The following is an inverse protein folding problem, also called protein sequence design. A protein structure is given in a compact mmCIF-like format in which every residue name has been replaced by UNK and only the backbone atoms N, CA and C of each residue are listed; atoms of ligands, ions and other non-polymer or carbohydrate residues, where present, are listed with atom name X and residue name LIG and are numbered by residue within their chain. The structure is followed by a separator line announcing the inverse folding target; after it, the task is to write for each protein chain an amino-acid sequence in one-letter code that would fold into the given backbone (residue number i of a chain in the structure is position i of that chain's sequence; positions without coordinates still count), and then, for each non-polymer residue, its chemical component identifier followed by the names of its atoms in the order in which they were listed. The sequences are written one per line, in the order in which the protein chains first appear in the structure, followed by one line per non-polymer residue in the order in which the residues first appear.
data_IF_588964900507
#
_entry.id   IF_588964900507
#
_cell.length_a   1.000
_cell.length_b   1.000
_cell.length_c   1.000
_cell.angle_alpha   90.00
_cell.angle_beta   90.00
_cell.angle_gamma   90.00
#
_symmetry.space_group_name_H-M   'P 1'
#
loop_
_entity.id
_entity.type
_entity.pdbx_description
1 polymer ?
#
# COMPACT_ATOMS: atom_id res chain seq x y z
N UNK A 1 -15.53 12.55 10.08
CA UNK A 1 -14.88 11.28 9.52
C UNK A 1 -15.36 11.93 8.23
N UNK A 2 -14.27 12.28 7.02
CA UNK A 2 -14.37 12.04 5.79
C UNK A 2 -14.95 10.44 5.62
N UNK A 3 -16.10 10.60 4.81
CA UNK A 3 -16.03 9.24 4.51
C UNK A 3 -14.98 8.41 3.93
N UNK A 4 -14.96 7.04 4.11
CA UNK A 4 -13.93 6.30 3.38
C UNK A 4 -14.43 5.94 2.13
N UNK A 5 -13.43 6.56 1.05
CA UNK A 5 -13.86 6.70 -0.28
C UNK A 5 -14.57 5.44 -0.81
N UNK A 6 -15.76 5.55 -1.15
CA UNK A 6 -16.15 4.02 -1.56
C UNK A 6 -15.42 3.22 -2.37
N UNK A 7 -14.84 3.66 -3.34
CA UNK A 7 -13.82 2.85 -3.69
C UNK A 7 -12.58 2.10 -3.04
N UNK A 8 -11.88 2.91 -1.83
CA UNK A 8 -10.97 2.07 -0.83
C UNK A 8 -11.53 0.96 -0.19
N UNK A 9 -12.80 1.04 0.84
CA UNK A 9 -13.68 0.50 1.44
C UNK A 9 -14.04 -1.04 0.64
N UNK A 10 -14.80 -0.77 -1.14
CA UNK A 10 -14.96 -1.72 -1.79
C UNK A 10 -13.27 -2.68 -2.29
N UNK A 11 -12.18 -1.70 -2.51
CA UNK A 11 -11.40 -2.45 -2.71
C UNK A 11 -10.22 -3.03 -1.67
N UNK A 12 -10.53 -3.18 -0.61
CA UNK A 12 -10.46 -3.76 1.09
C UNK A 12 -11.35 -5.22 1.28
N UNK A 13 -12.38 -5.07 0.46
CA UNK A 13 -13.20 -5.78 0.67
C UNK A 13 -13.11 -7.11 -0.34
N UNK A 14 -12.65 -6.54 -1.63
CA UNK A 14 -12.07 -7.47 -2.82
C UNK A 14 -11.21 -7.99 -2.20
N UNK A 15 -9.75 -7.06 -1.27
CA UNK A 15 -8.99 -7.51 -0.71
C UNK A 15 -8.80 -8.84 -0.22
N UNK A 16 -9.93 -8.98 0.92
CA UNK A 16 -10.11 -9.87 1.93
C UNK A 16 -10.92 -11.22 1.30
N UNK A 17 -12.08 -10.78 0.93
CA UNK A 17 -12.09 -11.61 -0.26
C UNK A 17 -11.20 -12.71 -0.98
N UNK A 18 -10.26 -11.94 -1.48
CA UNK A 18 -8.83 -12.62 -2.21
C UNK A 18 -8.10 -13.63 -0.95
N UNK A 19 -8.44 -12.98 0.20
CA UNK A 19 -7.48 -13.36 1.17
C UNK A 19 -8.01 -14.67 1.76
N UNK A 20 -9.54 -14.56 1.62
CA UNK A 20 -10.34 -15.75 2.60
C UNK A 20 -10.05 -16.91 1.38
N UNK A 21 -10.32 -16.82 0.34
CA UNK A 21 -10.45 -17.57 -0.88
C UNK A 21 -9.39 -18.38 -0.74
N UNK A 22 -7.77 -17.82 -0.32
CA UNK A 22 -6.50 -19.11 0.09
C UNK A 22 -6.98 -19.58 0.84
N UNK A 23 -5.94 -21.26 0.62
CA UNK A 23 -5.90 -21.78 1.91
C UNK A 23 -5.43 -20.97 3.18
N UNK A 24 -6.06 -21.35 4.88
CA UNK A 24 -5.89 -20.99 5.98
C UNK A 24 -4.61 -20.78 6.08
N UNK A 25 -3.49 -19.82 6.34
CA UNK A 25 -2.39 -19.57 6.85
C UNK A 25 -1.42 -19.07 5.56
N UNK A 26 -1.68 -18.72 4.48
CA UNK A 26 -1.34 -18.60 3.02
C UNK A 26 -0.35 -16.99 3.27
N UNK A 27 1.00 -16.65 3.38
CA UNK A 27 1.41 -15.43 4.08
C UNK A 27 0.80 -14.20 2.78
N UNK A 28 0.72 -13.39 2.97
CA UNK A 28 0.51 -12.21 2.89
C UNK A 28 1.56 -10.85 2.48
N UNK A 29 1.96 -11.11 0.98
CA UNK A 29 2.82 -9.54 0.54
C UNK A 29 2.01 -8.43 0.19
N UNK A 30 2.38 -7.18 0.74
CA UNK A 30 1.79 -5.99 0.60
C UNK A 30 2.91 -5.10 -0.43
N UNK A 31 2.86 -5.01 -1.26
CA UNK A 31 3.20 -3.89 -2.25
C UNK A 31 2.34 -2.61 -2.16
N UNK A 32 2.98 -1.47 -1.55
CA UNK A 32 2.36 -0.06 -1.13
C UNK A 32 2.69 1.01 -2.07
N UNK A 33 1.79 1.41 -2.67
CA UNK A 33 2.37 2.40 -4.23
C UNK A 33 2.92 2.00 -5.45
N UNK A 34 2.39 0.43 -5.95
CA UNK A 34 2.90 -0.33 -6.79
C UNK A 34 3.27 0.56 -8.05
N UNK A 35 2.17 1.62 -7.96
CA UNK A 35 2.55 2.57 -9.30
C UNK A 35 1.52 1.86 -10.49
N UNK A 36 1.95 1.33 -11.14
CA UNK A 36 2.36 0.36 -12.33
C UNK A 36 1.70 -0.95 -11.95
N UNK A 37 2.56 -1.83 -11.12
CA UNK A 37 1.95 -2.97 -10.54
C UNK A 37 3.38 -3.86 -10.97
N UNK A 38 4.70 -3.46 -11.78
CA UNK A 38 5.80 -4.15 -12.08
C UNK A 38 6.40 -5.32 -11.30
N UNK A 39 6.19 -4.36 -9.94
CA UNK A 39 7.04 -4.79 -9.14
C UNK A 39 6.04 -6.09 -8.24
N UNK A 40 4.81 -5.87 -8.10
CA UNK A 40 4.05 -6.96 -7.70
C UNK A 40 3.72 -7.94 -8.28
N UNK A 41 3.57 -7.92 -9.33
CA UNK A 41 3.91 -9.44 -10.49
C UNK A 41 5.53 -9.39 -10.43
N UNK A 42 6.71 -9.34 -10.52
CA UNK A 42 7.45 -9.92 -9.92
C UNK A 42 7.72 -10.49 -8.70
N UNK A 43 7.14 -10.05 -7.59
CA UNK A 43 6.89 -10.33 -6.15
C UNK A 43 6.03 -11.63 -6.08
N UNK A 44 5.12 -11.73 -7.00
CA UNK A 44 3.72 -12.69 -7.21
C UNK A 44 4.56 -14.23 -7.80
N UNK A 45 5.36 -14.00 -8.73
CA UNK A 45 6.08 -14.84 -9.60
C UNK A 45 7.22 -15.04 -8.71
N UNK A 46 7.82 -14.62 -7.94
CA UNK A 46 9.22 -14.70 -7.10
C UNK A 46 8.79 -15.59 -6.36
N UNK A 47 7.51 -15.42 -5.77
CA UNK A 47 6.39 -15.98 -4.47
C UNK A 47 5.52 -16.75 -4.41
N UNK A 48 5.30 -17.60 -5.40
CA UNK A 48 4.02 -18.30 -5.80
C UNK A 48 3.64 -18.85 -4.35
N UNK A 49 3.65 -19.21 -3.44
CA UNK A 49 3.56 -19.50 -2.43
C UNK A 49 2.96 -18.45 -1.32
N UNK A 50 2.46 -17.22 -1.70
CA UNK A 50 2.01 -16.25 -0.94
C UNK A 50 0.98 -15.20 -2.03
N UNK A 51 0.25 -14.82 -1.38
CA UNK A 51 -0.95 -13.72 -1.79
C UNK A 51 0.22 -12.60 -2.30
N UNK A 52 0.26 -11.81 -3.02
CA UNK A 52 0.35 -10.23 -3.19
C UNK A 52 -0.67 -9.62 -3.87
N UNK A 53 -0.79 -8.65 -3.03
CA UNK A 53 -1.61 -7.61 -2.81
C UNK A 53 -0.96 -5.96 -3.19
N UNK A 54 -1.18 -5.57 -4.62
CA UNK A 54 -0.49 -4.50 -4.97
C UNK A 54 -1.70 -3.07 -4.75
N UNK A 55 -1.36 -2.30 -4.09
CA UNK A 55 -2.13 -1.56 -4.16
C UNK A 55 -1.45 0.26 -4.74
N UNK A 56 -2.63 0.70 -5.20
CA UNK A 56 -1.86 2.33 -6.00
C UNK A 56 -3.29 3.00 -6.00
N UNK A 57 -3.34 4.73 -5.67
CA UNK A 57 -4.43 5.58 -5.48
C UNK A 57 -4.56 6.00 -6.79
N UNK A 58 -3.72 5.45 -7.70
CA UNK A 58 -3.79 6.00 -9.40
C UNK A 58 -4.30 4.53 -10.53
N UNK A 59 -5.95 4.58 -10.39
CA UNK A 59 -6.58 3.75 -11.80
C UNK A 59 -5.81 4.00 -12.94
N UNK A 60 -5.41 4.90 -13.52
CA UNK A 60 -4.86 5.06 -14.63
C UNK A 60 -3.23 4.35 -14.75
N UNK A 61 -2.66 4.39 -13.52
CA UNK A 61 -1.37 3.63 -13.78
C UNK A 61 -1.38 2.33 -13.62
N UNK A 62 -2.47 1.44 -12.68
CA UNK A 62 -2.92 0.20 -12.58
C UNK A 62 -3.25 -0.56 -13.84
N UNK A 63 -4.19 0.50 -14.26
CA UNK A 63 -4.59 -0.04 -15.95
C UNK A 63 -3.23 -0.48 -16.81
N UNK A 64 -2.60 0.47 -16.84
CA UNK A 64 -1.28 0.35 -17.75
C UNK A 64 -0.96 -0.97 -17.90
N UNK A 65 -0.58 -1.62 -17.30
CA UNK A 65 -0.17 -3.20 -16.93
C UNK A 65 -1.27 -4.49 -17.31
N UNK A 66 -2.19 -3.87 -17.37
CA UNK A 66 -3.47 -5.00 -18.35
C UNK A 66 -2.96 -5.08 -19.86
N UNK A 67 -2.85 -4.03 -20.60
CA UNK A 67 -2.26 -3.85 -21.82
C UNK A 67 -0.78 -4.62 -22.16
N UNK A 68 -0.26 -5.12 -21.43
CA UNK A 68 1.50 -5.63 -21.48
C UNK A 68 1.23 -6.73 -20.98
N UNK A 69 0.05 -7.28 -20.42
CA UNK A 69 0.40 -8.82 -19.94
C UNK A 69 -0.60 -9.30 -20.51
N UNK A 70 -1.26 -8.91 -21.83
CA UNK A 70 -1.84 -9.37 -22.73
C UNK A 70 -3.89 -9.35 -22.01
N UNK A 71 -4.17 -8.64 -21.40
CA UNK A 71 -5.23 -8.50 -20.62
C UNK A 71 -6.01 -7.49 -21.71
N UNK A 72 -6.84 -7.50 -22.17
CA UNK A 72 -7.16 -6.66 -23.68
C UNK A 72 -8.02 -5.36 -22.48
N UNK A 73 -7.46 -4.65 -22.84
CA UNK A 73 -8.11 -2.76 -22.61
C UNK A 73 -9.03 -3.01 -23.69
N UNK A 74 -10.43 -3.10 -23.04
CA UNK A 74 -11.00 -2.76 -24.27
C UNK A 74 -11.05 -1.65 -25.03
N UNK A 75 -10.57 -1.10 -26.14
CA UNK A 75 -10.20 -0.72 -27.53
C UNK A 75 -10.36 -1.96 -28.63
N UNK A 76 -10.94 -1.81 -29.34
CA UNK A 76 -11.19 -2.18 -30.57
C UNK A 76 -10.04 -1.62 -31.31
N UNK A 77 -8.85 -2.76 -31.53
CA UNK A 77 -8.51 -2.47 -32.33
C UNK A 77 -8.09 -2.22 -34.16
N UNK A 78 -8.50 -1.32 -34.89
CA UNK A 78 -9.13 -0.99 -35.94
C UNK A 78 -8.59 -1.88 -36.68
N UNK A 79 -7.27 -2.90 -36.69
CA UNK A 79 -7.20 -3.88 -37.87
C UNK A 79 -7.61 -5.33 -37.30
N UNK A 80 -7.98 -5.42 -36.42
CA UNK A 80 -8.66 -7.06 -36.04
C UNK A 80 -7.86 -8.10 -35.73
N UNK A 81 -6.63 -7.97 -35.98
CA UNK A 81 -5.21 -8.71 -35.52
C UNK A 81 -5.23 -8.92 -33.76
N UNK A 82 -5.07 -10.03 -33.65
CA UNK A 82 -5.28 -10.51 -31.97
C UNK A 82 -3.78 -11.31 -31.65
N UNK A 83 -3.44 -9.88 -31.28
CA UNK A 83 -1.70 -9.48 -30.16
C UNK A 83 -1.72 -11.63 -29.41
N UNK A 84 -1.69 -12.42 -29.76
CA UNK A 84 -1.34 -13.89 -29.16
C UNK A 84 0.04 -13.45 -28.27
N UNK A 85 -0.31 -13.10 -27.16
CA UNK A 85 0.43 -13.51 -25.81
C UNK A 85 -0.56 -13.83 -24.79
N UNK A 86 -0.35 -14.83 -24.45
CA UNK A 86 -1.31 -15.22 -23.04
C UNK A 86 -0.04 -15.47 -21.96
N UNK A 87 0.11 -14.15 -21.79
CA UNK A 87 0.38 -13.31 -20.57
C UNK A 87 -0.45 -13.67 -19.44
N UNK A 88 -0.45 -15.43 -18.74
CA UNK A 88 -0.88 -15.83 -17.64
C UNK A 88 -0.62 -14.53 -16.60
N UNK A 89 -1.65 -13.86 -15.79
CA UNK A 89 -1.46 -12.77 -14.99
C UNK A 89 -1.39 -13.72 -13.51
N UNK A 90 0.14 -13.83 -12.80
CA UNK A 90 -0.20 -14.44 -11.79
C UNK A 90 -1.71 -14.70 -11.44
N UNK A 91 -2.16 -16.55 -10.43
CA UNK A 91 -3.23 -16.01 -9.70
C UNK A 91 -3.04 -15.64 -8.55
N UNK A 92 -2.30 -15.68 -7.67
CA UNK A 92 -1.59 -14.89 -6.38
C UNK A 92 -1.61 -13.58 -6.45
N UNK A 93 -1.68 -12.96 -7.57
CA UNK A 93 -1.64 -11.55 -7.73
C UNK A 93 -2.49 -10.90 -7.33
N UNK A 94 -3.21 -10.03 -6.34
CA UNK A 94 -4.14 -8.81 -7.01
C UNK A 94 -3.78 -7.64 -6.87
N UNK A 95 -4.06 -6.63 -7.87
CA UNK A 95 -3.51 -5.50 -8.15
C UNK A 95 -5.15 -4.53 -7.28
N UNK A 96 -5.43 -3.17 -6.42
CA UNK A 96 -6.38 -2.54 -5.75
C UNK A 96 -6.15 -1.27 -6.06
N UNK A 97 -7.20 -0.73 -6.27
CA UNK A 97 -6.78 0.86 -6.13
C UNK A 97 -7.91 1.03 -4.84
N UNK A 98 -6.20 1.90 -3.73
CA UNK A 98 -7.15 2.58 -2.51
C UNK A 98 -5.95 3.24 -2.19
N UNK A 99 -6.90 4.34 -0.89
CA UNK A 99 -5.74 5.30 -0.59
C UNK A 99 -5.14 4.00 0.79
N UNK A 100 -3.45 4.45 0.37
CA UNK A 100 -2.58 3.14 1.60
C UNK A 100 -2.99 3.53 3.06
N UNK A 101 -3.19 4.86 3.52
CA UNK A 101 -3.44 5.00 5.03
C UNK A 101 -4.38 4.38 5.43
N UNK A 102 -5.80 4.44 4.47
CA UNK A 102 -7.29 3.80 5.06
C UNK A 102 -7.04 2.60 4.81
N UNK A 103 -6.01 2.14 3.78
CA UNK A 103 -6.42 0.50 3.64
C UNK A 103 -5.19 -0.21 4.65
N UNK A 104 -3.86 0.51 5.37
CA UNK A 104 -3.47 -0.35 6.18
C UNK A 104 -3.87 -0.40 7.53
N UNK A 105 -5.24 0.68 7.63
CA UNK A 105 -5.51 0.32 9.13
C UNK A 105 -6.96 -0.22 8.79
N UNK A 106 -7.42 -0.47 7.89
CA UNK A 106 -8.31 -1.78 7.40
C UNK A 106 -7.69 -3.05 7.87
N UNK A 107 -6.87 -3.45 7.07
CA UNK A 107 -5.81 -4.21 6.84
C UNK A 107 -5.55 -4.94 8.75
N UNK A 108 -4.94 -3.89 9.19
CA UNK A 108 -4.53 -4.05 10.99
C UNK A 108 -6.37 -4.37 11.66
N UNK A 109 -7.28 -3.81 11.25
CA UNK A 109 -8.33 -3.76 11.75
C UNK A 109 -8.90 -4.91 11.56
N UNK A 110 -8.58 -5.80 10.37
CA UNK A 110 -8.80 -7.22 10.02
C UNK A 110 -7.99 -8.36 10.67
N UNK A 111 -6.75 -7.77 11.67
CA UNK A 111 -6.14 -8.74 12.11
C UNK A 111 -4.63 -9.29 11.21
N UNK A 112 -4.58 -8.62 9.84
CA UNK A 112 -4.27 -9.21 8.92
C UNK A 112 -2.15 -9.13 9.40
N UNK A 113 -1.58 -10.38 9.69
CA UNK A 113 -0.08 -10.19 9.85
C UNK A 113 0.89 -10.45 8.55
N UNK A 114 1.62 -9.84 8.32
CA UNK A 114 2.36 -9.72 6.84
C UNK A 114 3.15 -10.51 6.62
N UNK A 115 3.80 -11.07 5.90
CA UNK A 115 5.18 -11.77 5.79
C UNK A 115 6.22 -10.73 5.44
N UNK A 116 5.38 -9.57 4.75
CA UNK A 116 6.56 -8.49 4.40
C UNK A 116 5.92 -7.38 3.47
N UNK A 117 6.00 -6.24 3.79
CA UNK A 117 5.82 -4.91 3.15
C UNK A 117 6.39 -4.70 2.56
N UNK A 118 6.18 -4.21 1.67
CA UNK A 118 7.57 -3.41 0.29
C UNK A 118 6.64 -2.13 -0.02
N UNK A 119 7.33 -1.22 0.33
CA UNK A 119 7.41 0.09 0.10
C UNK A 119 8.64 0.79 -0.94
N UNK A 120 8.43 0.63 -2.19
CA UNK A 120 9.35 0.63 -3.42
C UNK A 120 9.26 2.06 -4.07
N UNK A 121 10.67 2.66 -3.98
CA UNK A 121 10.69 4.31 -4.26
C UNK A 121 9.52 4.92 -4.18
N UNK A 122 9.02 5.60 -2.97
CA UNK A 122 8.35 5.98 -2.49
C UNK A 122 8.54 7.70 -2.99
N UNK A 123 7.84 8.55 -3.21
CA UNK A 123 7.60 9.84 -3.36
C UNK A 123 8.38 10.84 -2.61
N UNK A 124 9.81 10.95 -2.79
CA UNK A 124 10.26 11.39 -1.67
C UNK A 124 10.24 12.84 -1.28
N UNK A 125 9.22 13.58 -1.68
CA UNK A 125 8.88 15.14 -1.55
C UNK A 125 10.25 15.75 -0.31
N UNK A 126 11.22 16.14 -1.17
CA UNK A 126 12.58 16.51 -0.34
C UNK A 126 11.77 17.73 0.29
N UNK A 127 10.81 18.83 0.32
CA UNK A 127 10.89 19.88 0.74
C UNK A 127 9.72 19.76 1.69
N UNK A 128 9.10 18.82 2.43
CA UNK A 128 7.62 18.37 2.48
C UNK A 128 8.06 17.03 3.65
N UNK A 129 8.68 17.04 4.80
CA UNK A 129 8.59 15.81 5.52
C UNK A 129 6.98 15.27 6.51
N UNK A 130 6.17 16.08 5.98
CA UNK A 130 5.00 15.24 6.42
C UNK A 130 4.37 14.78 5.52
N UNK A 131 4.50 14.31 4.36
CA UNK A 131 4.54 13.96 2.76
C UNK A 131 5.25 12.82 2.36
N UNK A 132 6.32 12.24 3.30
CA UNK A 132 6.58 11.15 3.32
C UNK A 132 6.66 10.06 4.32
N UNK A 133 6.31 9.08 4.06
CA UNK A 133 6.23 7.98 4.96
C UNK A 133 6.13 7.66 6.26
N UNK A 134 7.20 7.79 6.63
CA UNK A 134 8.59 7.97 8.48
C UNK A 134 7.66 9.38 8.81
N UNK A 135 7.19 10.57 8.04
CA UNK A 135 6.85 11.84 8.93
C UNK A 135 5.35 11.66 9.14
N UNK A 136 4.25 10.52 8.17
CA UNK A 136 2.99 10.44 7.64
C UNK A 136 2.21 10.24 9.29
N UNK A 137 1.46 10.82 10.14
CA UNK A 137 0.76 10.31 11.10
C UNK A 137 0.60 8.72 10.73
N UNK A 138 0.19 8.08 9.47
CA UNK A 138 0.23 6.40 9.20
C UNK A 138 1.30 5.84 9.31
N UNK A 139 2.59 6.31 9.62
CA UNK A 139 3.79 6.01 10.01
C UNK A 139 3.39 4.55 11.01
N UNK A 140 2.30 4.54 11.90
CA UNK A 140 2.96 3.34 12.70
C UNK A 140 1.77 2.39 12.49
N UNK A 141 0.85 2.53 11.64
CA UNK A 141 0.42 1.35 10.73
C UNK A 141 1.04 0.58 9.90
N UNK A 142 1.93 0.94 9.24
CA UNK A 142 3.31 0.68 8.32
C UNK A 142 3.62 -0.36 9.30
N UNK A 143 4.61 0.14 10.59
CA UNK A 143 4.88 -0.88 11.64
C UNK A 143 4.06 -1.96 12.22
N UNK A 144 2.78 -1.69 12.41
CA UNK A 144 2.42 -2.91 13.13
C UNK A 144 1.45 -4.04 12.16
N UNK A 145 1.65 -3.81 10.89
CA UNK A 145 1.27 -4.28 9.68
C UNK A 145 2.15 -6.02 9.96
N UNK A 146 3.18 -5.83 10.87
CA UNK A 146 4.23 -7.03 10.71
C UNK A 146 4.66 -7.64 9.40
N UNK A 147 5.69 -8.19 9.66
CA UNK A 147 6.36 -9.22 8.71
C UNK A 147 7.67 -8.09 8.14
N UNK A 148 8.55 -8.72 7.66
CA UNK A 148 9.74 -7.46 7.32
C UNK A 148 9.36 -6.31 6.25
N UNK A 149 9.50 -5.07 6.72
CA UNK A 149 9.54 -3.44 5.77
C UNK A 149 10.84 -3.90 4.94
N UNK A 150 10.19 -3.55 3.91
CA UNK A 150 11.15 -3.60 2.73
C UNK A 150 10.87 -1.93 2.09
N UNK A 151 11.94 -1.18 2.40
CA UNK A 151 11.89 -0.01 1.19
C UNK A 151 13.11 0.05 0.47
N UNK A 152 12.95 0.66 -0.36
CA UNK A 152 13.62 0.87 -1.58
C UNK A 152 13.70 2.53 -2.32
N UNK A 153 15.01 3.07 -2.02
CA UNK A 153 15.32 4.21 -3.14
C UNK A 153 16.39 4.65 -3.26
N UNK A 154 16.01 5.32 -4.18
CA UNK A 154 17.39 5.76 -5.02
C UNK A 154 18.54 7.60 -4.45
N UNK A 155 17.07 7.66 -3.15
CA UNK A 155 17.41 8.79 -2.31
C UNK A 155 17.77 8.24 -0.69
N UNK A 156 19.33 8.51 -0.56
CA UNK A 156 20.05 7.65 0.95
C UNK A 156 19.82 8.87 1.81
N UNK A 157 19.09 10.04 1.81
CA UNK A 157 18.71 10.18 2.93
C UNK A 157 17.35 10.14 3.53
N UNK A 158 16.33 9.50 2.44
CA UNK A 158 14.97 9.17 2.17
C UNK A 158 15.56 7.58 3.33
N UNK A 159 15.96 7.15 2.89
CA UNK A 159 16.23 5.61 3.76
C UNK A 159 16.98 5.81 5.30
N UNK A 160 17.85 6.71 5.65
CA UNK A 160 18.57 6.91 6.30
C UNK A 160 17.60 7.58 7.74
N UNK A 161 16.61 8.60 7.05
CA UNK A 161 15.59 9.00 7.97
C UNK A 161 14.57 8.23 8.46
N UNK A 162 14.36 6.98 7.15
CA UNK A 162 13.10 5.94 7.49
C UNK A 162 13.63 5.25 8.67
N UNK A 163 15.04 4.36 8.47
CA UNK A 163 15.59 4.12 9.72
C UNK A 163 15.54 4.38 11.21
N UNK A 164 16.01 5.46 11.11
CA UNK A 164 16.00 6.34 12.04
C UNK A 164 14.79 6.69 13.07
N UNK A 165 13.79 6.70 12.01
CA UNK A 165 11.99 6.41 12.65
C UNK A 165 11.56 5.28 13.01
N UNK A 166 12.22 4.49 12.26
CA UNK A 166 11.64 2.59 13.06
C UNK A 166 12.22 3.38 14.36
N UNK A 167 13.80 3.33 14.53
CA UNK A 167 14.09 3.47 15.95
C UNK A 167 13.58 3.62 16.85
N UNK A 168 13.34 5.38 16.98
CA UNK A 168 12.55 6.26 17.70
C UNK A 168 10.93 5.52 17.69
N UNK A 169 10.83 4.77 17.17
CA UNK A 169 9.43 4.34 17.52
C UNK A 169 9.23 2.99 17.97
N UNK A 170 10.34 2.45 17.76
CA UNK A 170 10.73 0.83 18.50
C UNK A 170 10.91 1.48 19.85
N UNK A 171 11.90 2.57 20.26
CA UNK A 171 12.14 2.85 21.79
C UNK A 171 11.07 3.31 22.24
N UNK A 172 9.93 4.47 21.81
CA UNK A 172 8.51 4.65 22.42
C UNK A 172 8.00 3.55 22.68
N UNK A 173 7.61 2.86 21.90
CA UNK A 173 6.94 1.45 22.46
C UNK A 173 7.29 0.69 23.75
N UNK A 174 8.84 0.53 23.90
CA UNK A 174 9.19 0.21 25.13
C UNK A 174 9.27 0.49 26.24
N UNK A 175 9.06 2.25 26.08
CA UNK A 175 8.29 3.21 27.36
C UNK A 175 7.09 2.91 27.52
N UNK A 176 6.23 2.71 26.68
CA UNK A 176 5.05 2.39 26.77
C UNK A 176 4.49 1.29 27.11
N UNK A 177 5.20 0.46 27.74
CA UNK A 177 4.81 -0.64 28.48
C UNK A 177 3.53 -0.80 29.16
N UNK A 178 3.15 0.25 29.87
CA UNK A 178 2.11 0.07 30.30
C UNK A 178 0.45 0.36 29.56
N UNK A 179 0.47 -0.36 28.37
CA UNK A 179 -0.57 -0.80 27.53
C UNK A 179 -1.41 0.35 26.77
N UNK A 180 -0.59 1.10 25.85
CA UNK A 180 -1.34 1.67 24.83
C UNK A 180 -0.30 1.56 23.53
N UNK A 181 -1.12 1.35 23.08
CA UNK A 181 -0.67 0.63 21.75
C UNK A 181 -0.57 2.15 20.81
N UNK A 182 0.26 2.16 20.50
CA UNK A 182 1.11 3.51 19.29
C UNK A 182 0.31 4.12 18.28
N UNK A 183 -0.61 2.68 17.76
CA UNK A 183 -1.34 3.30 17.03
C UNK A 183 -3.16 3.95 17.22
N UNK A 184 -3.35 3.92 19.01
CA UNK A 184 -4.45 4.29 19.03
C UNK A 184 -4.78 6.40 18.71
N UNK A 185 -3.71 6.71 19.33
CA UNK A 185 -3.93 8.21 19.08
C UNK A 185 -4.04 8.44 17.20
N UNK A 186 -3.00 7.48 16.23
CA UNK A 186 -3.42 7.46 15.15
C UNK A 186 -4.16 7.09 14.53
N UNK A 187 -5.07 6.14 15.21
CA UNK A 187 -6.51 5.50 14.42
C UNK A 187 -7.06 6.41 13.89
N UNK A 188 -7.27 7.10 15.21
CA UNK A 188 -7.72 8.71 15.07
C UNK A 188 -7.69 9.58 14.39
N UNK A 189 -6.13 9.42 14.14
CA UNK A 189 -6.11 10.90 13.23
C UNK A 189 -6.07 10.60 11.83
N UNK A 190 -6.11 9.05 11.39
CA UNK A 190 -6.46 8.62 10.10
C UNK A 190 -7.87 8.43 9.99
N UNK A 191 -8.39 8.46 10.95
CA UNK A 191 -9.97 8.67 10.51
C UNK A 191 -10.44 9.54 10.68
N UNK A 192 -9.42 10.59 10.53
CA UNK A 192 -10.60 12.26 10.82
C UNK A 192 -9.38 13.06 9.20
N UNK A 193 -8.06 11.85 8.70
CA UNK A 193 -8.10 12.68 7.58
C UNK A 193 -6.99 13.76 8.01
N UNK A 194 -6.46 13.77 6.39
CA UNK A 194 -5.34 15.47 6.73
C UNK A 194 -6.25 16.35 6.78
N UNK A 195 -6.74 17.31 7.78
CA UNK A 195 -7.29 18.95 7.94
C UNK A 195 -7.11 19.22 6.30
N UNK A 196 -8.59 19.03 6.04
CA UNK A 196 -8.79 19.75 4.09
C UNK A 196 -7.72 20.97 4.26
N UNK A 197 -6.90 20.86 3.52
CA UNK A 197 -6.16 21.94 3.02
C UNK A 197 -7.52 23.19 2.30
N UNK A 198 -7.59 24.23 3.04
CA UNK A 198 -8.52 25.28 2.91
C UNK A 198 -7.69 26.29 1.95
N UNK A 199 -7.76 26.40 0.86
CA UNK A 199 -7.36 27.40 -0.08
C UNK A 199 -7.40 29.02 0.11
N UNK A 200 -8.78 28.90 1.22
CA UNK A 200 -9.32 29.92 1.31
C UNK A 200 -8.48 30.56 2.32
N UNK A 201 -7.36 30.20 3.44
CA UNK A 201 -6.61 30.54 4.61
C UNK A 201 -5.53 30.92 3.85
N UNK A 202 -5.30 32.15 3.64
CA UNK A 202 -4.02 32.65 3.42
C UNK A 202 -3.24 33.66 4.50
N UNK A 203 -2.52 32.95 5.08
CA UNK A 203 -1.58 33.91 6.28
C UNK A 203 -1.65 34.92 5.63
N UNK A 204 -1.92 36.37 6.83
CA UNK A 204 -2.19 37.52 6.78
C UNK A 204 -1.09 38.00 7.51
#
# INVERSE_FOLDING_TARGET
MKPTKAHTEESFVMAADFVQRAPPGTPIILDSGCGTGRSSIALALSHPQSLVIGVDRSLPRLRRHLSTYGIPQRRESPHGIPHQTEHLFPLNLLLIRAELSEFWLQALSAGWNLKAHYILYPNPNPKRLKSRWHGHPAFPLILMLGGDIIVRSNWRTFLSEFSEAVVIAHEACEVSSGANSFASPYQESAVKGPDAYDPTKRDG
#
